data_IF_357410966043
#
_entry.id   IF_357410966043
#
_cell.length_a   1.000
_cell.length_b   1.000
_cell.length_c   1.000
_cell.angle_alpha   90.00
_cell.angle_beta   90.00
_cell.angle_gamma   90.00
#
_symmetry.space_group_name_H-M   'P 1'
#
loop_
_entity.id
_entity.type
_entity.pdbx_description
1 polymer ?
#
# COMPACT_ATOMS: atom_id res chain seq x y z
N UNK A 1 -0.07 2.18 -28.63
CA UNK A 1 1.34 2.60 -27.77
C UNK A 1 2.00 4.33 -28.29
N UNK A 2 1.22 5.25 -28.95
CA UNK A 2 2.07 6.50 -28.71
C UNK A 2 1.24 7.44 -28.00
N UNK A 3 0.02 6.96 -27.33
CA UNK A 3 0.10 8.16 -26.25
C UNK A 3 0.92 8.43 -25.19
N UNK A 4 1.20 6.83 -24.34
CA UNK A 4 2.11 7.10 -23.53
C UNK A 4 3.92 7.52 -23.78
N UNK A 5 4.24 7.31 -24.82
CA UNK A 5 5.76 8.32 -25.02
C UNK A 5 5.89 9.38 -25.66
N UNK A 6 4.34 10.11 -25.71
CA UNK A 6 3.90 11.43 -25.68
C UNK A 6 3.91 12.56 -23.97
N UNK A 7 3.34 11.65 -23.61
CA UNK A 7 3.64 11.96 -22.15
C UNK A 7 4.87 12.12 -21.49
N UNK A 8 5.46 10.51 -21.06
CA UNK A 8 7.09 10.50 -20.99
C UNK A 8 7.93 11.71 -21.59
N UNK A 9 7.93 12.03 -23.08
CA UNK A 9 8.48 13.31 -23.59
C UNK A 9 8.38 14.07 -23.02
N UNK A 10 6.75 14.86 -22.52
CA UNK A 10 6.52 16.15 -22.20
C UNK A 10 6.78 16.31 -20.46
N UNK A 11 6.62 15.17 -20.12
CA UNK A 11 7.21 15.48 -18.69
C UNK A 11 8.77 15.76 -18.51
N UNK A 12 9.51 14.89 -19.36
CA UNK A 12 11.04 15.12 -19.63
C UNK A 12 11.21 16.53 -19.83
N UNK A 13 11.15 17.10 -20.95
CA UNK A 13 11.17 18.24 -21.19
C UNK A 13 10.60 18.99 -19.76
N UNK A 14 9.64 18.64 -19.39
CA UNK A 14 9.39 19.78 -18.54
C UNK A 14 10.04 19.42 -16.88
N UNK A 15 10.35 18.47 -16.71
CA UNK A 15 11.25 18.68 -15.47
C UNK A 15 12.79 18.90 -15.67
N UNK A 16 13.66 18.89 -16.93
CA UNK A 16 14.89 20.02 -17.60
C UNK A 16 14.74 21.00 -17.23
N UNK A 17 13.50 21.82 -17.84
CA UNK A 17 12.97 23.69 -17.58
C UNK A 17 12.92 23.74 -16.04
N UNK A 18 12.76 22.75 -15.15
CA UNK A 18 12.13 23.14 -13.97
C UNK A 18 12.55 24.42 -13.04
N UNK A 19 14.01 24.24 -13.17
CA UNK A 19 15.10 24.67 -12.28
C UNK A 19 15.13 26.45 -12.81
N UNK A 20 14.74 26.55 -14.38
CA UNK A 20 14.35 28.18 -14.77
C UNK A 20 12.82 28.57 -14.68
N UNK A 21 12.32 27.85 -14.40
CA UNK A 21 10.92 28.87 -15.42
C UNK A 21 10.02 28.01 -13.77
N UNK A 22 9.51 29.16 -12.94
CA UNK A 22 8.66 29.08 -11.77
C UNK A 22 7.25 28.78 -12.44
N UNK A 23 6.78 28.92 -13.49
CA UNK A 23 5.50 28.63 -13.76
C UNK A 23 5.63 27.14 -14.46
N UNK A 24 6.65 26.24 -14.87
CA UNK A 24 7.03 25.15 -15.07
C UNK A 24 6.80 24.51 -13.73
N UNK A 25 7.48 24.89 -12.84
CA UNK A 25 7.29 24.30 -11.21
C UNK A 25 6.33 24.54 -10.49
N UNK A 26 5.43 25.25 -10.79
CA UNK A 26 3.74 25.35 -10.37
C UNK A 26 3.29 24.52 -10.63
N UNK A 27 3.54 24.52 -12.51
CA UNK A 27 2.65 23.74 -13.18
C UNK A 27 2.50 22.34 -12.63
N UNK A 28 4.22 21.69 -12.85
CA UNK A 28 4.16 20.01 -12.00
C UNK A 28 4.09 19.83 -10.72
N UNK A 29 4.03 21.10 -9.76
CA UNK A 29 3.45 21.08 -8.13
C UNK A 29 2.12 20.57 -8.63
N UNK A 30 1.31 21.41 -8.66
CA UNK A 30 -0.18 21.13 -9.54
C UNK A 30 -0.23 19.99 -9.88
N UNK A 31 0.65 19.56 -10.85
CA UNK A 31 0.03 18.35 -11.62
C UNK A 31 0.20 16.49 -10.62
N UNK A 32 1.51 17.49 -9.73
CA UNK A 32 1.61 16.03 -8.89
C UNK A 32 0.31 16.03 -7.89
N UNK A 33 0.02 17.37 -7.21
CA UNK A 33 -1.26 17.17 -6.39
C UNK A 33 -2.28 16.16 -6.56
N UNK A 34 -2.93 16.73 -8.16
CA UNK A 34 -3.76 16.06 -8.89
C UNK A 34 -3.73 14.68 -9.07
N UNK A 35 -2.34 14.11 -9.31
CA UNK A 35 -1.98 12.58 -9.06
C UNK A 35 -2.03 12.29 -7.54
N UNK A 36 -1.56 12.16 -6.84
CA UNK A 36 -1.77 11.51 -5.80
C UNK A 36 -3.32 12.08 -5.26
N UNK A 37 -3.90 12.58 -5.81
CA UNK A 37 -5.55 12.84 -4.83
C UNK A 37 -6.06 11.38 -6.04
N UNK A 38 -5.71 11.43 -7.62
CA UNK A 38 -5.79 10.39 -8.21
C UNK A 38 -5.48 8.98 -7.69
N UNK A 39 -4.49 8.82 -7.62
CA UNK A 39 -3.92 7.69 -6.98
C UNK A 39 -4.66 6.97 -5.40
N UNK A 40 -4.85 8.34 -4.56
CA UNK A 40 -5.78 7.92 -3.44
C UNK A 40 -7.25 7.37 -3.49
N UNK A 41 -7.71 7.86 -4.33
CA UNK A 41 -9.13 7.58 -5.10
C UNK A 41 -9.12 6.10 -5.67
N UNK A 42 -7.87 6.08 -6.74
CA UNK A 42 -7.36 4.12 -6.80
C UNK A 42 -7.36 3.55 -5.90
N UNK A 43 -6.54 3.72 -4.52
CA UNK A 43 -6.59 3.17 -3.25
C UNK A 43 -7.99 2.79 -3.02
N UNK A 44 -8.33 4.08 -2.56
CA UNK A 44 -10.08 3.58 -2.29
C UNK A 44 -10.83 2.07 -2.76
N UNK A 45 -10.92 2.83 -4.28
CA UNK A 45 -11.56 1.61 -5.22
C UNK A 45 -10.62 0.37 -5.02
N UNK A 46 -9.40 0.19 -5.07
CA UNK A 46 -8.79 -1.23 -4.50
C UNK A 46 -9.13 -2.04 -3.35
N UNK A 47 -8.99 -1.29 -2.34
CA UNK A 47 -9.84 -1.52 -0.78
C UNK A 47 -11.01 -1.51 -1.01
N UNK A 48 -11.93 -1.38 -1.64
CA UNK A 48 -13.39 -1.89 -1.93
C UNK A 48 -13.24 -3.14 -2.39
N UNK A 49 -12.84 -3.33 -3.63
CA UNK A 49 -12.70 -4.80 -4.29
C UNK A 49 -12.29 -5.84 -3.43
N UNK A 50 -11.52 -5.69 -2.42
CA UNK A 50 -10.71 -6.54 -1.55
C UNK A 50 -12.25 -7.01 -0.89
N UNK A 51 -12.36 -5.98 -0.07
CA UNK A 51 -13.63 -5.79 0.82
C UNK A 51 -15.19 -6.97 0.41
N UNK A 52 -15.40 -6.33 -0.70
CA UNK A 52 -16.14 -7.09 -1.87
C UNK A 52 -16.06 -8.91 -1.56
N UNK A 53 -14.72 -9.22 -1.98
CA UNK A 53 -14.54 -10.42 -2.00
C UNK A 53 -14.78 -10.91 -0.77
N UNK A 54 -14.23 -10.44 0.24
CA UNK A 54 -14.81 -10.92 1.41
C UNK A 54 -16.25 -10.97 2.26
N UNK A 55 -16.85 -10.01 1.86
CA UNK A 55 -18.41 -10.18 1.86
C UNK A 55 -18.65 -11.33 0.98
N UNK A 56 -18.56 -11.15 -0.14
CA UNK A 56 -18.97 -12.37 -0.54
C UNK A 56 -18.57 -13.30 -0.74
N UNK A 57 -17.51 -14.10 0.11
CA UNK A 57 -17.24 -14.87 0.39
C UNK A 57 -17.93 -15.44 2.04
N UNK A 58 -18.09 -14.67 2.67
CA UNK A 58 -18.93 -14.81 3.78
C UNK A 58 -20.57 -14.91 3.26
N UNK A 59 -20.88 -14.29 2.65
CA UNK A 59 -22.45 -14.72 1.80
C UNK A 59 -22.58 -15.88 1.27
N UNK A 60 -21.53 -16.52 0.38
CA UNK A 60 -21.36 -17.53 -0.18
C UNK A 60 -21.50 -18.51 0.88
N UNK A 61 -21.01 -18.54 2.19
CA UNK A 61 -21.28 -19.74 2.97
C UNK A 61 -22.63 -19.92 3.22
N UNK A 62 -23.53 -18.50 3.95
CA UNK A 62 -24.42 -18.42 4.75
C UNK A 62 -25.78 -19.02 3.09
N UNK A 63 -25.56 -18.95 2.18
CA UNK A 63 -26.50 -19.01 0.92
C UNK A 63 -26.23 -19.44 0.07
N UNK A 64 -25.09 -20.67 -0.15
CA UNK A 64 -25.08 -21.89 -1.28
C UNK A 64 -24.90 -21.44 -2.48
N UNK A 65 -24.82 -20.28 -2.72
CA UNK A 65 -24.23 -19.92 -4.35
C UNK A 65 -23.19 -20.23 -4.95
N UNK A 66 -23.50 -20.74 -6.38
CA UNK A 66 -23.06 -20.80 -7.35
C UNK A 66 -22.01 -19.96 -8.23
N UNK A 67 -20.91 -20.16 -8.74
CA UNK A 67 -20.25 -18.69 -9.14
C UNK A 67 -20.50 -19.02 -10.90
N UNK A 68 -20.39 -18.24 -11.61
CA UNK A 68 -20.61 -17.85 -12.95
C UNK A 68 -18.97 -17.13 -13.51
N UNK A 69 -18.36 -17.36 -13.58
CA UNK A 69 -16.76 -16.71 -13.84
C UNK A 69 -17.03 -15.65 -15.06
N UNK A 70 -17.54 -14.30 -14.57
CA UNK A 70 -16.57 -12.88 -15.65
C UNK A 70 -15.50 -12.75 -15.64
N UNK A 71 -15.00 -13.05 -16.24
CA UNK A 71 -13.29 -12.96 -16.30
C UNK A 71 -13.03 -11.43 -16.44
N UNK A 72 -13.10 -10.55 -15.19
CA UNK A 72 -12.92 -9.37 -15.37
C UNK A 72 -11.47 -9.04 -15.06
N UNK A 73 -10.79 -8.82 -15.71
CA UNK A 73 -9.17 -8.69 -15.54
C UNK A 73 -8.73 -7.31 -14.00
N UNK A 74 -8.37 -8.27 -13.19
CA UNK A 74 -8.17 -7.36 -12.22
C UNK A 74 -6.33 -7.36 -12.37
N UNK A 75 -6.21 -6.19 -12.65
CA UNK A 75 -4.71 -5.70 -12.87
C UNK A 75 -4.64 -6.03 -11.56
N UNK A 76 -3.73 -6.95 -11.46
CA UNK A 76 -3.05 -6.69 -10.14
C UNK A 76 -1.62 -5.75 -10.45
N UNK A 77 -2.03 -4.09 -9.87
CA UNK A 77 -0.85 -3.59 -9.93
C UNK A 77 -0.04 -4.15 -8.53
N UNK A 78 0.88 -5.12 -9.02
CA UNK A 78 1.91 -5.75 -8.35
C UNK A 78 2.62 -4.43 -7.59
N UNK A 79 2.49 -4.06 -6.48
CA UNK A 79 2.74 -3.12 -5.72
C UNK A 79 4.45 -3.21 -5.59
N UNK A 80 5.07 -2.64 -6.06
CA UNK A 80 6.79 -3.07 -6.04
C UNK A 80 7.14 -3.79 -4.45
N UNK A 81 6.86 -4.78 -3.94
CA UNK A 81 7.41 -5.55 -3.01
C UNK A 81 8.71 -5.16 -2.57
N UNK A 82 8.65 -4.30 -1.42
CA UNK A 82 9.96 -3.90 -1.14
C UNK A 82 10.47 -4.64 -0.50
N UNK A 83 11.57 -5.50 -2.08
CA UNK A 83 12.77 -6.84 -1.34
C UNK A 83 13.67 -6.13 -0.58
N UNK A 84 13.87 -6.16 0.47
CA UNK A 84 14.68 -5.52 1.46
C UNK A 84 14.55 -7.02 2.62
N UNK A 85 15.77 -7.94 2.53
CA UNK A 85 15.68 -8.50 3.61
C UNK A 85 16.36 -7.92 5.00
N UNK A 86 15.61 -7.57 5.40
CA UNK A 86 15.95 -6.76 7.02
C UNK A 86 16.75 -7.53 7.88
N UNK A 87 18.13 -7.35 8.46
CA UNK A 87 18.63 -8.03 9.69
C UNK A 87 18.34 -7.30 10.71
N UNK A 88 17.92 -8.26 11.59
CA UNK A 88 17.74 -7.52 12.76
C UNK A 88 18.16 -6.52 13.46
N UNK A 89 19.48 -7.17 13.67
CA UNK A 89 21.41 -6.66 13.85
C UNK A 89 21.17 -5.07 13.39
N UNK A 90 20.73 -4.89 12.37
CA UNK A 90 21.06 -3.86 11.77
C UNK A 90 19.75 -2.17 11.91
N UNK A 91 18.71 -2.98 12.40
CA UNK A 91 17.62 -2.12 13.10
C UNK A 91 18.08 -1.50 14.59
N UNK A 92 18.18 -0.29 14.65
CA UNK A 92 18.72 -0.20 16.04
C UNK A 92 17.17 0.97 16.67
N UNK A 93 16.57 0.95 17.80
CA UNK A 93 15.51 1.57 18.84
C UNK A 93 14.46 1.49 17.85
N UNK A 94 14.06 0.57 17.65
CA UNK A 94 13.05 0.12 17.51
C UNK A 94 12.31 -1.66 18.19
N UNK A 95 12.97 -2.21 18.39
CA UNK A 95 12.81 -3.44 20.11
C UNK A 95 11.58 -3.25 21.07
N UNK A 96 11.66 -2.23 21.20
CA UNK A 96 10.58 -1.85 22.26
C UNK A 96 8.76 -2.18 21.36
N UNK A 97 9.08 -1.07 20.43
CA UNK A 97 7.86 -0.43 19.56
C UNK A 97 7.56 -1.79 18.99
N UNK A 98 8.69 -2.72 18.71
CA UNK A 98 8.19 -4.08 18.07
C UNK A 98 7.53 -5.29 18.58
N UNK A 99 8.11 -4.78 20.20
CA UNK A 99 7.38 -5.82 21.77
C UNK A 99 6.30 -5.24 21.75
N UNK A 100 5.72 -4.00 21.56
CA UNK A 100 4.25 -3.29 22.17
C UNK A 100 3.50 -4.01 21.34
N UNK A 101 3.98 -4.13 19.98
CA UNK A 101 2.99 -4.28 18.28
C UNK A 101 2.69 -5.84 18.90
N UNK A 102 3.59 -6.86 19.09
CA UNK A 102 3.95 -8.30 19.60
C UNK A 102 2.61 -8.76 20.77
N UNK A 103 2.88 -7.52 21.46
CA UNK A 103 1.98 -8.10 22.35
C UNK A 103 0.62 -7.86 22.53
N UNK A 104 0.42 -7.03 21.69
CA UNK A 104 -1.18 -6.30 21.38
C UNK A 104 -1.80 -7.24 20.99
N UNK A 105 -0.82 -8.02 19.67
CA UNK A 105 -1.40 -9.34 18.81
C UNK A 105 -1.72 -10.55 19.49
N UNK A 106 -0.83 -11.04 20.13
CA UNK A 106 -0.73 -12.22 21.70
C UNK A 106 -2.39 -11.81 22.28
N UNK A 107 -2.53 -10.76 23.05
CA UNK A 107 -3.68 -10.82 23.39
C UNK A 107 -5.11 -10.60 22.57
N UNK A 108 -5.10 -11.09 21.41
CA UNK A 108 -6.39 -10.54 20.80
C UNK A 108 -6.59 -11.63 20.42
N UNK A 109 -6.14 -12.88 20.52
CA UNK A 109 -6.68 -14.71 20.14
C UNK A 109 -7.60 -15.93 21.28
N UNK A 110 -8.97 -14.62 20.49
CA UNK A 110 -10.14 -15.57 21.04
C UNK A 110 -10.75 -16.15 20.23
N UNK A 111 -9.96 -16.51 18.92
CA UNK A 111 -10.56 -17.29 17.81
C UNK A 111 -11.48 -16.73 17.23
N UNK A 112 -12.38 -16.14 17.60
CA UNK A 112 -13.49 -15.41 17.00
C UNK A 112 -13.70 -13.97 15.82
N UNK A 113 -12.31 -13.35 16.56
CA UNK A 113 -12.26 -11.76 15.73
C UNK A 113 -10.52 -11.46 15.43
N UNK A 114 -11.10 -11.38 13.99
CA UNK A 114 -9.47 -10.41 13.08
C UNK A 114 -9.13 -9.08 14.21
N UNK A 115 -7.90 -9.04 14.48
CA UNK A 115 -7.63 -7.73 15.21
C UNK A 115 -6.70 -7.21 13.81
N UNK A 116 -6.49 -6.01 14.06
CA UNK A 116 -5.69 -5.13 12.92
C UNK A 116 -5.16 -3.70 13.74
N UNK A 117 -3.66 -3.67 13.56
CA UNK A 117 -3.34 -2.37 14.10
C UNK A 117 -2.34 -2.04 13.39
N UNK A 118 -3.24 -0.59 12.64
CA UNK A 118 -2.07 0.52 11.37
C UNK A 118 -1.21 0.80 12.28
N UNK A 119 -0.07 0.71 11.43
CA UNK A 119 1.11 1.51 11.65
C UNK A 119 1.07 2.55 10.46
N UNK A 120 1.15 4.11 11.98
CA UNK A 120 1.24 5.10 10.70
C UNK A 120 2.45 5.92 11.02
N UNK A 121 2.91 6.99 10.24
CA UNK A 121 4.21 7.96 10.26
C UNK A 121 4.60 8.60 9.31
N UNK A 122 5.06 9.24 9.03
CA UNK A 122 5.56 9.91 8.30
C UNK A 122 6.78 9.36 6.50
N UNK A 123 6.89 9.44 6.09
CA UNK A 123 7.94 8.85 4.45
C UNK A 123 9.27 8.33 5.35
N UNK A 124 9.64 7.21 5.11
CA UNK A 124 11.48 7.24 5.66
C UNK A 124 11.07 6.80 6.66
N UNK A 125 10.65 6.68 7.15
CA UNK A 125 10.40 6.81 9.36
C UNK A 125 10.81 5.21 9.56
N UNK A 126 10.76 4.00 8.71
CA UNK A 126 10.74 2.84 8.83
C UNK A 126 8.98 1.96 9.43
N UNK A 127 8.42 2.52 8.77
CA UNK A 127 6.88 1.83 9.35
C UNK A 127 7.03 0.55 8.75
N UNK A 128 7.41 0.03 7.38
CA UNK A 128 7.87 -1.13 6.72
C UNK A 128 8.69 -1.92 7.68
N UNK A 129 10.17 -1.62 8.14
CA UNK A 129 10.90 -1.95 8.75
C UNK A 129 10.36 -2.91 10.22
N UNK A 130 9.73 -1.93 10.56
CA UNK A 130 8.89 -2.59 11.92
C UNK A 130 7.88 -3.38 11.85
N UNK A 131 6.80 -3.53 10.54
CA UNK A 131 5.93 -4.21 10.15
C UNK A 131 7.34 -5.95 9.82
N UNK A 132 7.95 -5.73 9.31
CA UNK A 132 8.63 -6.74 8.70
C UNK A 132 9.45 -7.54 10.01
N UNK A 133 10.01 -6.62 11.18
CA UNK A 133 10.24 -6.89 12.65
C UNK A 133 9.68 -7.75 13.02
N UNK A 134 7.99 -7.28 12.87
CA UNK A 134 6.85 -7.81 13.73
C UNK A 134 6.47 -9.39 13.14
N UNK A 135 6.67 -9.43 11.57
CA UNK A 135 5.96 -10.29 11.07
C UNK A 135 7.32 -11.26 11.25
N UNK A 136 8.62 -11.20 11.12
CA UNK A 136 9.72 -12.35 10.97
C UNK A 136 9.95 -12.71 12.89
N UNK A 137 9.14 -12.08 13.87
CA UNK A 137 9.79 -12.49 15.04
C UNK A 137 9.01 -13.91 15.17
N UNK A 138 9.96 -14.58 16.40
CA UNK A 138 9.33 -16.38 16.59
C UNK A 138 8.40 -16.19 17.17
N UNK A 139 8.16 -14.97 17.86
CA UNK A 139 6.75 -15.33 19.00
C UNK A 139 5.17 -14.94 17.40
N UNK A 140 5.84 -14.95 16.84
CA UNK A 140 4.40 -14.57 15.70
C UNK A 140 3.75 -15.38 14.84
#
# INVERSE_FOLDING_TARGET
MKMLGAIQAVLFDAEQKRSHNQRIEAWLGMLKDVLYDAEDMVDEFECEALRRNVVKSALKSDFGLTEQIFDRHIIHTEREMTHSFIHASNVNGREQAGDDVIETLLQSVDGENVSIIPIVGIGGIGKTTLAKLVYNDQRV
#
